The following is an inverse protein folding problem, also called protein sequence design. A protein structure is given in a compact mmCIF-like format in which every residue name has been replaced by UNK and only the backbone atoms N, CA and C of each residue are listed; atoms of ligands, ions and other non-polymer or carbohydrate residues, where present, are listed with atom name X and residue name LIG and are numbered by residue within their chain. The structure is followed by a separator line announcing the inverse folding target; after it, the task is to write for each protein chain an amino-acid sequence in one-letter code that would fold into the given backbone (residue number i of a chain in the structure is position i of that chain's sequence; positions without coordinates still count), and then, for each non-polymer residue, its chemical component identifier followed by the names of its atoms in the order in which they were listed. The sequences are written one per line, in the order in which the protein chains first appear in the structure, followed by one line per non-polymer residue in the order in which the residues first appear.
data_IF_530703229596
#
_entry.id   IF_530703229596
#
_cell.length_a   1.000
_cell.length_b   1.000
_cell.length_c   1.000
_cell.angle_alpha   90.00
_cell.angle_beta   90.00
_cell.angle_gamma   90.00
#
_symmetry.space_group_name_H-M   'P 1'
#
loop_
_entity.id
_entity.type
_entity.pdbx_description
1 polymer ?
#
# COMPACT_ATOMS: atom_id res chain seq x y z
N UNK A 1 52.11 -3.11 -17.53
CA UNK A 1 51.13 -2.65 -16.77
C UNK A 1 50.19 -1.98 -17.08
N UNK A 2 48.88 -2.34 -16.22
CA UNK A 2 47.72 -2.01 -16.49
C UNK A 2 47.06 -1.08 -15.51
N UNK A 3 46.13 -0.62 -14.99
CA UNK A 3 44.71 -0.57 -16.30
C UNK A 3 44.46 0.45 -16.96
N UNK A 4 43.33 1.06 -17.49
CA UNK A 4 41.92 0.45 -17.75
C UNK A 4 41.61 0.29 -19.32
N UNK A 5 40.14 0.03 -19.55
CA UNK A 5 39.07 -0.07 -19.09
C UNK A 5 37.94 1.06 -18.83
N UNK A 6 37.41 1.72 -20.43
CA UNK A 6 36.56 2.47 -20.91
C UNK A 6 35.76 1.64 -21.77
N UNK A 7 34.73 2.26 -22.36
CA UNK A 7 33.62 2.05 -23.51
C UNK A 7 33.27 0.55 -23.83
N UNK A 8 32.33 0.00 -22.96
CA UNK A 8 31.36 -0.54 -23.14
C UNK A 8 29.80 -0.59 -22.69
N UNK A 9 29.78 0.49 -21.79
CA UNK A 9 28.22 0.82 -21.37
C UNK A 9 27.14 2.05 -22.64
N UNK A 10 27.10 0.59 -22.81
CA UNK A 10 25.51 0.75 -24.17
C UNK A 10 25.00 -0.14 -24.36
N UNK A 11 24.70 -1.13 -23.65
CA UNK A 11 23.54 -2.47 -23.68
C UNK A 11 22.20 -2.93 -22.62
N UNK A 12 21.96 -1.75 -21.97
CA UNK A 12 21.01 -1.92 -21.33
C UNK A 12 19.53 -0.79 -21.43
N UNK A 13 19.26 -0.57 -22.24
CA UNK A 13 18.23 0.79 -22.19
C UNK A 13 17.02 -0.25 -23.53
N UNK A 14 16.43 -1.48 -23.45
CA UNK A 14 15.51 -2.21 -24.18
C UNK A 14 14.85 -3.06 -22.78
N UNK A 15 14.02 -2.19 -22.10
CA UNK A 15 12.31 -2.45 -21.64
C UNK A 15 11.45 -2.03 -21.69
N UNK A 16 10.97 -3.03 -23.11
CA UNK A 16 9.68 -1.68 -23.19
C UNK A 16 8.31 -1.80 -22.06
N UNK A 17 8.20 -0.48 -22.03
CA UNK A 17 6.97 -0.38 -20.92
C UNK A 17 5.60 -0.22 -20.92
N UNK A 18 5.10 -0.99 -22.15
CA UNK A 18 3.84 -1.40 -22.41
C UNK A 18 3.31 -2.98 -22.13
N UNK A 19 3.74 -3.45 -21.08
CA UNK A 19 3.37 -4.16 -20.06
C UNK A 19 3.82 -4.46 -18.91
N UNK A 20 3.31 -3.77 -17.78
CA UNK A 20 4.15 -4.19 -15.95
C UNK A 20 4.25 -5.40 -15.49
N UNK A 21 5.20 -6.25 -16.21
CA UNK A 21 5.68 -7.58 -15.95
C UNK A 21 6.05 -8.14 -14.42
N UNK A 22 6.48 -8.52 -13.65
CA UNK A 22 7.43 -9.06 -12.54
C UNK A 22 8.47 -9.90 -13.26
N UNK A 23 9.26 -10.51 -12.43
CA UNK A 23 10.28 -11.29 -12.52
C UNK A 23 9.63 -12.61 -13.05
N UNK A 24 10.41 -13.81 -13.11
CA UNK A 24 9.70 -15.22 -12.81
C UNK A 24 10.07 -15.39 -10.77
N UNK A 25 9.06 -16.00 -10.59
CA UNK A 25 9.14 -16.71 -9.56
C UNK A 25 9.18 -18.26 -9.14
N UNK A 26 9.65 -18.81 -8.47
CA UNK A 26 10.14 -20.44 -8.21
C UNK A 26 10.34 -20.52 -6.73
N UNK A 27 9.51 -21.62 -6.19
CA UNK A 27 9.13 -21.84 -4.68
C UNK A 27 9.08 -22.98 -4.49
N UNK A 28 7.98 -23.86 -5.03
CA UNK A 28 8.11 -24.95 -4.80
C UNK A 28 7.91 -25.99 -6.03
N UNK A 29 9.12 -26.91 -5.83
CA UNK A 29 9.82 -28.37 -6.38
C UNK A 29 9.11 -28.59 -6.52
N UNK A 30 8.01 -29.54 -7.77
CA UNK A 30 7.32 -30.27 -7.80
C UNK A 30 6.97 -32.02 -7.44
N UNK A 31 7.86 -31.86 -6.12
CA UNK A 31 8.54 -33.30 -5.37
C UNK A 31 6.88 -33.09 -4.07
N UNK A 32 6.87 -34.14 -4.24
CA UNK A 32 5.66 -35.06 -3.06
C UNK A 32 4.13 -34.74 -3.40
N UNK A 33 3.55 -33.52 -3.13
CA UNK A 33 2.30 -33.43 -3.98
C UNK A 33 2.05 -32.92 -4.77
N UNK A 34 3.08 -32.34 -5.55
CA UNK A 34 2.67 -31.26 -6.64
C UNK A 34 3.53 -30.25 -6.60
N UNK A 35 2.98 -28.95 -7.73
CA UNK A 35 4.28 -28.16 -7.79
C UNK A 35 2.91 -26.71 -7.20
N UNK A 36 3.18 -25.59 -6.64
CA UNK A 36 2.02 -24.89 -5.87
C UNK A 36 2.55 -23.30 -5.76
N UNK A 37 2.90 -22.60 -6.97
CA UNK A 37 2.71 -21.10 -7.15
C UNK A 37 1.74 -20.84 -6.77
N UNK A 38 1.75 -20.49 -5.66
CA UNK A 38 0.57 -19.45 -4.61
C UNK A 38 0.67 -18.32 -4.18
N UNK A 39 0.15 -17.10 -5.08
CA UNK A 39 -0.07 -15.62 -5.23
C UNK A 39 0.57 -15.41 -3.68
N UNK A 40 -0.69 -15.74 -3.06
CA UNK A 40 -0.15 -15.02 -1.37
C UNK A 40 1.00 -16.10 -0.59
N UNK A 41 1.51 -16.71 -0.82
CA UNK A 41 2.56 -17.21 -0.17
C UNK A 41 4.26 -16.20 -1.30
N UNK A 42 4.36 -16.49 -2.22
CA UNK A 42 4.90 -15.53 -2.73
C UNK A 42 5.16 -14.19 -2.46
N UNK A 43 3.71 -13.54 -2.42
CA UNK A 43 3.83 -12.18 -1.84
C UNK A 43 4.13 -12.03 -0.73
N UNK A 44 4.05 -13.12 0.44
CA UNK A 44 4.47 -12.87 1.72
C UNK A 44 6.80 -13.21 1.41
N UNK A 45 6.71 -14.14 0.73
CA UNK A 45 8.26 -14.02 0.49
C UNK A 45 8.79 -12.95 0.20
N UNK A 46 8.24 -12.65 -1.14
CA UNK A 46 8.88 -11.03 -1.91
C UNK A 46 8.15 -10.12 -2.23
N UNK A 47 7.82 -9.56 -0.37
CA UNK A 47 7.10 -8.46 -0.22
C UNK A 47 7.97 -6.98 -1.19
N UNK A 48 6.96 -6.56 -1.65
CA UNK A 48 7.02 -5.13 -2.68
C UNK A 48 7.27 -5.51 -4.09
N UNK A 49 7.65 -7.11 -4.70
CA UNK A 49 8.09 -7.69 -5.28
C UNK A 49 6.67 -7.84 -6.80
N UNK A 50 5.71 -8.05 -5.77
CA UNK A 50 4.46 -8.52 -6.53
C UNK A 50 3.17 -7.38 -6.43
N UNK A 51 2.33 -6.47 -6.86
CA UNK A 51 1.31 -6.17 -6.64
C UNK A 51 0.32 -7.07 -5.64
N UNK A 52 -0.67 -6.65 -4.97
CA UNK A 52 -1.70 -7.14 -4.75
C UNK A 52 -2.60 -7.45 -5.24
N UNK A 53 -3.12 -7.43 -6.29
CA UNK A 53 -3.78 -7.83 -7.58
C UNK A 53 -3.55 -7.71 -8.69
N UNK A 54 -3.18 -8.81 -8.82
CA UNK A 54 -2.21 -9.39 -10.78
C UNK A 54 -3.40 -9.36 -11.66
N UNK A 55 -3.30 -8.83 -12.72
CA UNK A 55 -4.52 -8.73 -13.88
C UNK A 55 -4.32 -10.14 -14.51
N UNK A 56 -3.23 -10.71 -14.62
CA UNK A 56 -2.97 -11.91 -15.35
C UNK A 56 -1.66 -12.48 -14.75
N UNK A 57 -1.51 -13.36 -15.21
CA UNK A 57 -0.62 -14.64 -14.85
C UNK A 57 0.24 -15.27 -16.07
N UNK A 58 1.42 -15.70 -16.22
CA UNK A 58 1.96 -16.53 -17.04
C UNK A 58 2.70 -17.45 -16.83
N UNK A 59 2.34 -18.86 -17.12
CA UNK A 59 3.21 -19.99 -16.54
C UNK A 59 3.89 -20.63 -17.91
N UNK A 60 4.92 -21.05 -17.46
CA UNK A 60 5.84 -22.03 -18.05
C UNK A 60 6.57 -22.89 -17.05
N UNK A 61 7.04 -23.92 -17.59
CA UNK A 61 8.25 -25.39 -17.32
C UNK A 61 9.50 -23.95 -16.38
N UNK A 62 10.15 -24.56 -15.71
CA UNK A 62 11.50 -23.84 -15.43
C UNK A 62 12.56 -23.75 -16.83
N UNK A 63 12.82 -25.06 -17.27
CA UNK A 63 13.24 -25.33 -18.82
C UNK A 63 12.86 -24.36 -19.85
N UNK A 64 11.61 -24.02 -19.86
CA UNK A 64 11.41 -22.61 -20.61
C UNK A 64 9.95 -22.94 -21.69
N UNK A 65 8.79 -24.11 -21.19
CA UNK A 65 7.85 -24.10 -22.05
C UNK A 65 6.69 -23.73 -21.81
N UNK A 66 5.65 -23.41 -22.43
CA UNK A 66 4.74 -22.29 -22.07
C UNK A 66 3.67 -23.48 -21.06
N UNK A 67 3.04 -23.45 -19.93
CA UNK A 67 2.47 -24.59 -19.40
C UNK A 67 1.61 -25.09 -20.33
N UNK A 68 0.50 -24.33 -21.17
CA UNK A 68 -0.26 -24.41 -22.50
C UNK A 68 -0.32 -25.46 -23.07
N UNK A 69 1.50 -26.15 -23.00
CA UNK A 69 2.25 -27.21 -24.01
C UNK A 69 2.24 -28.40 -23.21
N UNK A 70 2.22 -28.31 -21.92
CA UNK A 70 2.51 -29.52 -20.98
C UNK A 70 1.44 -30.50 -21.18
N UNK A 71 1.49 -32.05 -20.35
CA UNK A 71 0.48 -33.09 -20.41
C UNK A 71 -0.13 -32.83 -19.21
N UNK A 72 0.05 -32.07 -18.81
CA UNK A 72 -0.64 -31.55 -17.07
C UNK A 72 -2.02 -31.48 -17.20
N UNK A 73 -2.61 -31.95 -15.74
CA UNK A 73 -4.20 -31.35 -15.12
C UNK A 73 -3.51 -30.41 -14.27
N UNK A 74 -3.80 -28.80 -13.97
CA UNK A 74 -3.55 -27.16 -13.65
C UNK A 74 -4.96 -27.89 -12.64
N UNK A 75 -4.64 -27.42 -11.00
CA UNK A 75 -5.96 -26.97 -10.36
C UNK A 75 -6.47 -25.63 -10.52
N UNK A 76 -4.88 -24.85 -10.23
CA UNK A 76 -5.22 -23.50 -10.23
C UNK A 76 -4.54 -22.98 -11.35
N UNK A 77 -5.09 -22.19 -12.32
CA UNK A 77 -4.36 -20.81 -13.54
C UNK A 77 -4.86 -19.87 -13.48
N UNK A 78 -4.72 -18.83 -12.85
CA UNK A 78 -4.98 -17.56 -12.62
C UNK A 78 -4.60 -16.59 -11.61
N UNK A 79 -4.97 -14.96 -12.31
CA UNK A 79 -3.87 -14.20 -11.34
C UNK A 79 -4.15 -14.35 -9.63
N UNK A 80 -5.51 -14.54 -9.74
CA UNK A 80 -6.16 -14.09 -8.40
C UNK A 80 -5.43 -15.40 -7.01
N UNK A 81 -5.32 -16.48 -7.66
CA UNK A 81 -4.78 -17.76 -6.70
C UNK A 81 -3.67 -18.32 -6.67
N UNK A 82 -2.50 -17.79 -8.15
CA UNK A 82 -1.66 -18.26 -8.63
C UNK A 82 -1.65 -19.32 -9.33
N UNK A 83 -0.68 -20.49 -9.06
CA UNK A 83 -0.81 -21.82 -10.21
C UNK A 83 -0.69 -22.84 -8.82
N UNK A 84 -1.34 -23.82 -9.61
CA UNK A 84 -1.15 -25.63 -9.06
C UNK A 84 -1.32 -26.40 -9.42
N UNK A 85 -0.30 -26.88 -9.41
CA UNK A 85 -0.38 -28.59 -10.46
C UNK A 85 -0.47 -29.62 -9.08
N UNK A 86 -1.34 -30.43 -8.96
CA UNK A 86 -1.07 -31.38 -8.13
C UNK A 86 -0.59 -32.79 -8.83
N UNK A 87 0.01 -33.20 -8.07
CA UNK A 87 0.93 -35.20 -8.46
C UNK A 87 -0.29 -35.99 -8.27
N UNK A 88 -1.63 -35.74 -7.82
CA UNK A 88 -2.88 -36.73 -7.50
C UNK A 88 -3.87 -36.71 -8.62
N UNK A 89 -3.55 -35.98 -9.57
CA UNK A 89 -4.57 -35.81 -10.75
C UNK A 89 -3.46 -35.55 -12.25
N UNK A 90 -2.20 -35.76 -11.50
CA UNK A 90 -1.77 -36.56 -13.18
C UNK A 90 -1.53 -37.90 -13.33
N UNK A 91 -2.40 -38.34 -12.50
CA UNK A 91 -2.70 -40.20 -12.83
C UNK A 91 -1.36 -40.92 -12.36
N UNK A 92 -0.40 -41.21 -13.35
CA UNK A 92 0.89 -41.94 -12.59
C UNK A 92 1.52 -40.95 -13.06
N UNK A 93 2.21 -39.67 -13.82
CA UNK A 93 3.12 -38.64 -13.25
C UNK A 93 3.11 -38.06 -12.34
N UNK A 94 4.17 -37.15 -11.94
CA UNK A 94 4.22 -36.50 -11.22
C UNK A 94 3.91 -34.81 -12.25
N UNK A 95 3.64 -33.99 -11.64
CA UNK A 95 3.39 -32.28 -12.32
C UNK A 95 5.49 -32.00 -12.73
N UNK A 96 5.25 -31.37 -14.31
CA UNK A 96 6.68 -30.68 -14.64
C UNK A 96 6.95 -29.59 -13.53
N UNK A 97 8.06 -29.58 -13.40
CA UNK A 97 8.92 -28.22 -12.25
C UNK A 97 8.15 -26.87 -13.50
N UNK A 98 7.69 -25.48 -12.66
CA UNK A 98 6.65 -24.61 -13.36
C UNK A 98 7.42 -23.37 -12.71
N UNK A 99 7.09 -22.47 -13.21
CA UNK A 99 7.48 -20.92 -12.36
C UNK A 99 6.71 -20.06 -13.10
N UNK A 100 6.23 -18.94 -11.85
CA UNK A 100 5.10 -18.22 -12.63
C UNK A 100 5.78 -16.66 -13.08
N UNK A 101 5.13 -15.58 -13.40
CA UNK A 101 4.89 -14.28 -13.29
C UNK A 101 4.14 -13.86 -13.70
N UNK A 102 3.65 -12.50 -13.11
CA UNK A 102 2.35 -11.86 -12.68
C UNK A 102 2.89 -10.43 -13.71
N UNK A 103 1.66 -9.75 -14.55
CA UNK A 103 1.50 -8.78 -14.96
C UNK A 103 0.54 -7.92 -14.09
N UNK A 104 0.67 -6.33 -13.66
CA UNK A 104 0.54 -5.67 -12.84
C UNK A 104 -0.53 -4.47 -13.16
N UNK A 105 -1.02 -4.17 -12.66
CA UNK A 105 -1.85 -2.56 -12.68
C UNK A 105 -0.55 -1.65 -13.58
N UNK A 106 -0.65 -0.30 -14.45
CA UNK A 106 0.46 0.09 -14.55
C UNK A 106 1.35 0.97 -13.52
N UNK A 107 0.32 1.45 -12.67
CA UNK A 107 1.30 2.12 -11.47
C UNK A 107 1.79 1.49 -10.97
N UNK A 108 1.79 0.21 -10.81
CA UNK A 108 2.59 -0.82 -9.93
C UNK A 108 4.06 -0.47 -10.47
N UNK A 109 4.22 -0.42 -11.78
CA UNK A 109 5.66 -0.39 -12.75
C UNK A 109 6.04 1.35 -12.93
N UNK A 110 4.88 2.21 -13.25
CA UNK A 110 4.70 3.46 -13.17
C UNK A 110 5.01 4.27 -12.06
N UNK A 111 5.57 3.30 -10.83
CA UNK A 111 5.87 4.28 -9.41
C UNK A 111 6.57 5.19 -9.87
N UNK A 112 6.29 6.58 -9.14
CA UNK A 112 7.31 7.62 -9.44
C UNK A 112 7.88 7.53 -7.96
N UNK A 113 8.48 7.23 -7.30
CA UNK A 113 9.43 7.43 -6.44
C UNK A 113 9.50 9.12 -5.71
N UNK A 114 8.88 9.74 -6.39
CA UNK A 114 8.08 10.95 -5.64
C UNK A 114 7.12 11.33 -5.55
N UNK A 115 6.13 10.42 -5.43
CA UNK A 115 5.12 9.91 -4.56
C UNK A 115 4.99 9.15 -3.49
N UNK A 116 6.06 9.83 -2.35
CA UNK A 116 5.92 8.84 -1.49
C UNK A 116 5.82 9.45 -0.39
N UNK A 117 5.26 8.49 0.60
CA UNK A 117 5.31 9.53 2.01
C UNK A 117 6.38 9.07 3.07
N UNK A 118 6.25 9.89 4.14
CA UNK A 118 7.63 10.17 5.06
C UNK A 118 7.58 8.56 5.55
N UNK A 119 8.66 8.37 6.32
CA UNK A 119 8.59 7.26 7.28
C UNK A 119 7.44 7.70 8.64
N UNK A 120 6.72 6.33 8.63
CA UNK A 120 5.49 6.32 9.59
C UNK A 120 5.67 5.47 10.23
N UNK A 121 6.00 5.51 11.91
CA UNK A 121 5.76 4.57 12.96
C UNK A 121 4.50 5.04 13.71
N UNK A 122 3.31 4.63 13.57
CA UNK A 122 2.22 4.81 14.04
C UNK A 122 2.15 3.82 15.37
N UNK A 123 2.88 2.80 15.68
CA UNK A 123 2.51 1.95 16.77
C UNK A 123 4.03 1.69 17.71
N UNK A 124 4.48 1.38 18.70
CA UNK A 124 5.87 1.05 19.00
C UNK A 124 5.67 -0.31 19.49
N UNK A 125 6.98 -0.79 19.64
CA UNK A 125 6.64 -2.39 20.05
C UNK A 125 6.83 -2.54 21.29
N UNK A 126 5.40 -3.38 21.75
CA UNK A 126 4.40 -3.56 22.76
C UNK A 126 4.30 -4.64 23.36
N UNK A 127 3.42 -5.34 24.17
CA UNK A 127 3.18 -7.11 24.68
C UNK A 127 2.79 -7.60 23.52
N UNK A 128 1.98 -6.74 22.48
CA UNK A 128 1.57 -7.84 21.70
C UNK A 128 2.64 -7.79 20.19
N UNK A 129 3.49 -6.72 19.67
CA UNK A 129 4.10 -6.78 18.85
C UNK A 129 3.84 -5.33 18.21
N UNK A 130 4.56 -4.93 17.19
CA UNK A 130 4.91 -3.67 16.44
C UNK A 130 3.58 -3.32 15.57
N UNK A 131 2.35 -2.71 15.16
CA UNK A 131 1.63 -2.69 13.83
C UNK A 131 1.29 -1.96 13.38
N UNK A 132 2.08 -1.15 12.08
CA UNK A 132 1.68 -0.18 11.15
C UNK A 132 0.55 -0.34 10.16
N UNK A 133 -0.50 -0.41 10.52
CA UNK A 133 -1.80 -0.68 9.80
C UNK A 133 -2.43 0.60 9.04
N UNK A 134 -2.48 0.37 7.71
CA UNK A 134 -2.58 1.33 6.84
C UNK A 134 -4.31 2.36 7.16
N UNK A 135 -5.07 1.39 8.15
CA UNK A 135 -6.28 2.13 9.09
C UNK A 135 -5.89 2.72 9.89
N UNK A 136 -4.70 2.15 10.48
CA UNK A 136 -4.59 2.95 11.79
C UNK A 136 -3.38 4.64 11.49
N UNK A 137 -2.64 4.02 10.44
CA UNK A 137 -2.07 4.93 9.70
C UNK A 137 -2.64 6.02 9.31
N UNK A 138 -4.08 5.68 8.82
CA UNK A 138 -4.92 6.71 7.76
C UNK A 138 -5.43 7.84 9.17
N UNK A 139 -5.84 7.41 9.89
CA UNK A 139 -5.89 7.89 11.32
C UNK A 139 -5.08 9.22 12.09
N UNK A 140 -3.96 8.00 12.51
CA UNK A 140 -3.04 8.86 13.20
C UNK A 140 -2.16 10.11 12.22
N UNK A 141 -2.34 9.80 10.77
CA UNK A 141 -1.40 10.41 10.20
C UNK A 141 -2.24 11.37 8.73
N UNK A 142 -3.34 11.48 9.14
CA UNK A 142 -4.81 12.33 8.01
C UNK A 142 -3.82 13.10 7.38
N UNK A 143 -4.38 13.21 6.23
CA UNK A 143 -3.70 13.77 4.14
C UNK A 143 -2.08 13.40 4.34
N UNK A 144 -1.74 12.85 4.89
CA UNK A 144 -0.38 12.16 4.75
C UNK A 144 -0.14 10.79 4.53
N UNK A 145 -1.38 10.11 4.13
CA UNK A 145 -1.27 8.71 3.81
C UNK A 145 -2.23 8.62 2.79
N UNK A 146 -2.34 7.68 1.81
CA UNK A 146 -3.24 7.75 0.82
C UNK A 146 -3.73 6.76 0.90
N UNK A 147 -5.13 6.32 0.91
CA UNK A 147 -6.36 5.74 0.82
C UNK A 147 -6.43 4.25 0.53
N UNK A 148 -5.22 4.14 -1.06
CA UNK A 148 -4.58 2.79 -1.75
C UNK A 148 -3.18 3.10 -2.08
N UNK A 149 -2.52 2.51 -0.97
CA UNK A 149 -1.33 2.49 -1.18
C UNK A 149 -0.88 1.27 -2.72
N UNK A 150 0.07 1.86 -3.25
CA UNK A 150 0.67 1.32 -4.60
C UNK A 150 1.69 0.02 -3.90
N UNK A 151 2.40 0.28 -3.26
CA UNK A 151 3.56 -0.46 -1.98
C UNK A 151 3.77 0.24 -1.30
N UNK A 152 4.40 -0.78 -0.09
CA UNK A 152 4.65 -0.64 1.13
C UNK A 152 6.14 -1.14 1.41
N UNK A 153 7.14 -0.02 1.85
CA UNK A 153 8.15 -1.20 2.67
C UNK A 153 8.70 -0.47 3.97
N UNK A 154 9.31 -1.56 4.43
CA UNK A 154 9.51 -1.98 5.86
C UNK A 154 10.75 -1.79 6.19
N UNK A 155 11.34 -0.68 7.27
CA UNK A 155 12.53 -0.77 7.82
C UNK A 155 12.54 -0.44 9.35
N UNK A 156 12.98 -1.25 10.34
CA UNK A 156 13.25 -0.78 11.47
C UNK A 156 13.51 0.96 12.06
N UNK A 157 13.11 1.31 12.77
CA UNK A 157 13.26 2.56 13.45
C UNK A 157 14.67 3.21 13.51
N UNK A 158 15.84 2.32 13.75
CA UNK A 158 17.32 2.43 13.43
C UNK A 158 17.61 2.34 12.03
N UNK A 159 16.44 1.98 10.76
CA UNK A 159 16.89 1.74 9.51
C UNK A 159 17.74 0.35 8.87
N UNK A 160 17.21 -0.52 9.47
CA UNK A 160 17.67 -2.03 8.82
C UNK A 160 16.41 -2.24 8.17
N UNK A 161 16.03 -2.59 6.63
CA UNK A 161 15.39 -3.08 6.04
C UNK A 161 14.74 -4.54 6.91
N UNK A 162 13.37 -4.57 6.52
CA UNK A 162 12.59 -5.46 7.39
C UNK A 162 12.70 -7.01 6.52
N UNK A 163 13.51 -6.73 5.66
CA UNK A 163 13.86 -8.32 4.76
C UNK A 163 15.36 -8.55 5.25
N UNK A 164 16.39 -8.09 6.02
CA UNK A 164 17.24 -8.23 6.86
C UNK A 164 17.47 -8.69 8.45
N UNK A 165 15.74 -8.23 9.24
CA UNK A 165 15.83 -8.56 10.52
C UNK A 165 15.68 -9.78 10.99
N UNK A 166 15.12 -10.59 10.10
CA UNK A 166 14.57 -12.13 10.85
C UNK A 166 13.02 -12.30 11.03
N UNK A 167 12.77 -11.21 11.71
CA UNK A 167 11.32 -11.46 11.84
C UNK A 167 10.19 -12.21 10.81
N UNK A 168 9.37 -12.77 11.19
CA UNK A 168 8.25 -13.66 10.37
C UNK A 168 7.22 -12.51 10.94
N UNK A 169 6.79 -11.54 9.76
CA UNK A 169 5.63 -10.77 9.44
C UNK A 169 4.48 -11.40 9.45
N UNK A 170 3.25 -10.70 10.52
CA UNK A 170 1.88 -11.05 10.26
C UNK A 170 1.36 -10.63 9.04
N UNK A 171 1.85 -9.48 8.53
CA UNK A 171 1.47 -8.72 7.25
C UNK A 171 2.46 -7.95 7.19
N UNK A 172 2.35 -7.71 5.19
CA UNK A 172 3.86 -6.86 4.75
C UNK A 172 2.92 -6.46 3.41
N UNK A 173 1.45 -5.61 3.44
CA UNK A 173 1.22 -5.67 1.99
C UNK A 173 0.43 -4.37 2.42
N UNK A 174 -0.39 -3.80 1.35
CA UNK A 174 -0.80 -2.35 1.29
C UNK A 174 -2.60 -2.25 1.43
N UNK A 175 -3.01 -3.92 1.81
CA UNK A 175 -4.06 -3.60 2.13
C UNK A 175 -4.61 -3.90 3.40
N UNK A 176 -3.85 -4.46 4.42
CA UNK A 176 -3.53 -4.43 5.97
C UNK A 176 -2.71 -3.22 6.58
N UNK A 177 -1.61 -3.31 5.40
CA UNK A 177 -0.30 -2.89 6.34
C UNK A 177 0.73 -3.83 6.40
N UNK A 178 2.11 -3.01 7.57
CA UNK A 178 3.13 -4.17 7.80
C UNK A 178 2.54 -4.24 9.88
N UNK A 179 2.81 -6.00 10.13
CA UNK A 179 2.65 -6.04 11.19
C UNK A 179 3.29 -7.84 11.70
N UNK A 180 4.42 -7.42 12.73
CA UNK A 180 4.80 -7.77 13.37
C UNK A 180 4.27 -8.27 14.61
N UNK A 181 4.67 -9.51 15.14
CA UNK A 181 3.50 -9.43 16.18
C UNK A 181 4.59 -10.94 17.01
N UNK A 182 4.51 -10.42 18.49
CA UNK A 182 5.93 -11.13 19.57
C UNK A 182 5.74 -12.25 19.89
N UNK A 183 4.52 -13.12 19.55
CA UNK A 183 4.14 -14.37 19.74
C UNK A 183 4.67 -15.23 18.64
N UNK A 184 5.03 -14.54 17.27
CA UNK A 184 5.20 -15.65 16.32
C UNK A 184 6.92 -15.37 16.35
N UNK A 185 7.62 -14.45 16.94
CA UNK A 185 9.26 -14.33 16.64
C UNK A 185 9.88 -15.35 17.82
N UNK A 186 11.07 -15.91 17.18
CA UNK A 186 11.85 -16.91 17.98
C UNK A 186 12.46 -15.83 18.97
N UNK A 187 12.92 -14.29 19.06
CA UNK A 187 13.30 -13.55 20.08
C UNK A 187 12.23 -13.80 20.92
N UNK A 188 10.89 -13.85 20.83
CA UNK A 188 9.05 -13.46 21.08
C UNK A 188 9.35 -12.04 21.64
N UNK A 189 10.36 -10.87 20.61
CA UNK A 189 9.81 -9.76 20.18
C UNK A 189 10.60 -9.42 19.13
N UNK A 190 9.30 -8.26 18.96
CA UNK A 190 9.61 -7.43 17.39
C UNK A 190 10.32 -6.42 17.31
N UNK A 191 10.80 -5.79 16.56
CA UNK A 191 11.98 -4.46 16.25
C UNK A 191 10.76 -3.89 16.18
N UNK A 192 11.17 -2.38 16.63
CA UNK A 192 10.23 -1.31 16.44
C UNK A 192 10.55 -1.03 14.86
N UNK A 193 9.71 -1.02 14.02
CA UNK A 193 9.62 -1.06 12.56
C UNK A 193 8.42 0.52 12.53
N UNK A 194 9.12 0.58 10.90
CA UNK A 194 8.59 2.11 9.99
C UNK A 194 8.02 1.73 8.69
N UNK A 195 7.36 2.30 8.14
CA UNK A 195 6.78 1.93 6.92
C UNK A 195 7.10 3.37 6.13
N UNK A 196 6.93 3.05 4.46
CA UNK A 196 6.92 3.78 4.05
C UNK A 196 6.11 3.56 2.50
N UNK A 197 4.80 4.48 2.14
CA UNK A 197 4.35 3.92 1.08
C UNK A 197 4.04 4.89 0.38
N UNK A 198 3.92 4.17 -1.00
CA UNK A 198 4.01 4.67 -2.51
C UNK A 198 2.43 4.80 -2.68
N UNK A 199 2.34 6.08 -3.06
CA UNK A 199 0.99 6.52 -3.33
C UNK A 199 0.79 7.11 -5.19
N UNK A 200 -0.77 6.90 -5.47
CA UNK A 200 -1.11 7.22 -7.35
C UNK A 200 -0.41 8.67 -6.80
N UNK A 201 -0.29 8.70 -8.11
CA UNK A 201 0.56 10.32 -8.17
C UNK A 201 -0.71 11.37 -8.05
N UNK A 202 -1.62 11.20 -8.28
CA UNK A 202 -3.24 12.39 -7.70
C UNK A 202 -2.74 12.57 -6.45
N UNK A 203 -2.45 11.94 -5.20
CA UNK A 203 -1.76 12.19 -3.90
C UNK A 203 -0.70 12.97 -4.06
N UNK A 204 -0.24 13.32 -4.31
CA UNK A 204 0.64 14.22 -4.34
C UNK A 204 0.82 15.20 -5.43
N UNK A 205 0.41 14.81 -7.04
CA UNK A 205 0.06 15.85 -8.31
C UNK A 205 -1.30 16.54 -8.01
N UNK A 206 -2.33 16.39 -7.31
CA UNK A 206 -3.46 16.43 -7.72
C UNK A 206 -3.39 17.91 -7.02
N UNK A 207 -4.65 18.84 -7.34
CA UNK A 207 -4.48 20.02 -6.66
C UNK A 207 -5.39 20.03 -5.87
N UNK A 208 -4.85 20.91 -4.77
CA UNK A 208 -5.44 21.67 -3.14
C UNK A 208 -6.54 22.68 -3.91
N UNK A 209 -7.61 22.55 -3.00
CA UNK A 209 -9.16 23.44 -3.23
C UNK A 209 -8.26 24.67 -2.40
N UNK A 210 -9.01 25.65 -2.11
CA UNK A 210 -8.66 26.90 -1.01
C UNK A 210 -9.50 25.88 -0.23
N UNK A 211 -9.19 26.59 1.19
CA UNK A 211 -9.71 26.43 2.52
C UNK A 211 -11.61 26.68 2.29
N UNK A 212 -12.30 25.55 2.84
CA UNK A 212 -13.38 25.91 3.47
C UNK A 212 -13.40 25.67 4.86
N UNK A 213 -14.74 26.85 5.33
CA UNK A 213 -14.87 26.91 6.99
C UNK A 213 -16.46 26.94 6.63
N UNK A 214 -17.17 26.81 7.42
CA UNK A 214 -18.45 26.28 7.10
C UNK A 214 -19.46 26.02 8.25
N UNK A 215 -19.14 25.73 9.25
CA UNK A 215 -19.13 25.61 10.64
C UNK A 215 -17.97 25.93 11.88
N UNK A 216 -19.01 27.06 13.22
CA UNK A 216 -17.98 27.42 14.00
C UNK A 216 -18.28 26.10 15.18
N UNK A 217 -17.22 25.83 16.12
CA UNK A 217 -17.17 24.99 16.87
C UNK A 217 -18.51 24.68 18.34
N UNK A 218 -19.46 25.57 17.60
CA UNK A 218 -20.69 26.23 18.94
C UNK A 218 -21.85 24.98 18.91
N UNK A 219 -22.56 24.81 19.90
CA UNK A 219 -23.22 23.87 20.39
C UNK A 219 -23.24 22.36 19.92
N UNK A 220 -23.13 21.53 18.88
CA UNK A 220 -22.40 20.05 18.84
C UNK A 220 -21.23 19.80 18.66
N UNK A 221 -20.33 21.16 18.32
CA UNK A 221 -18.84 20.40 17.79
C UNK A 221 -18.89 21.56 16.50
N UNK A 222 -18.26 20.98 15.19
CA UNK A 222 -17.64 21.76 13.80
C UNK A 222 -17.72 20.18 13.08
N UNK A 223 -17.88 21.21 11.86
CA UNK A 223 -18.86 20.06 10.93
C UNK A 223 -18.16 20.32 9.23
N UNK A 224 -16.93 20.22 9.24
CA UNK A 224 -16.59 20.84 7.63
C UNK A 224 -16.73 19.38 6.84
N UNK A 225 -17.87 19.07 6.81
CA UNK A 225 -17.99 17.57 6.05
C UNK A 225 -18.38 17.47 4.49
N UNK A 226 -17.64 17.03 3.48
CA UNK A 226 -17.28 17.22 2.34
C UNK A 226 -19.14 17.20 1.34
N UNK A 227 -19.72 16.69 1.89
CA UNK A 227 -21.29 16.92 1.25
C UNK A 227 -21.93 18.28 1.49
N UNK A 228 -21.17 18.99 2.33
CA UNK A 228 -21.91 20.35 2.86
C UNK A 228 -20.84 21.20 1.85
N UNK A 229 -19.88 21.01 2.03
CA UNK A 229 -19.02 21.43 0.76
C UNK A 229 -19.34 22.02 -0.76
N UNK A 230 -19.52 20.00 -1.27
CA UNK A 230 -19.91 20.06 -2.39
C UNK A 230 -21.47 20.76 -2.86
N UNK A 231 -22.26 20.71 -1.62
CA UNK A 231 -23.49 21.19 -1.94
C UNK A 231 -23.33 22.69 -1.67
N UNK A 232 -22.47 23.15 -1.22
CA UNK A 232 -22.08 25.15 -1.27
C UNK A 232 -21.54 25.42 -2.50
N UNK A 233 -20.48 24.37 -2.78
CA UNK A 233 -19.25 24.96 -3.93
C UNK A 233 -19.16 24.06 -4.84
N UNK A 234 -20.06 23.15 -5.66
CA UNK A 234 -20.10 22.64 -6.46
C UNK A 234 -19.23 22.04 -7.74
N UNK A 235 -18.47 23.58 -7.75
CA UNK A 235 -17.24 23.42 -8.98
C UNK A 235 -16.05 24.34 -8.40
N UNK A 236 -16.05 24.24 -6.87
CA UNK A 236 -14.82 24.56 -6.40
C UNK A 236 -14.01 23.03 -5.76
N UNK A 237 -14.68 21.62 -5.49
CA UNK A 237 -14.40 20.76 -5.34
C UNK A 237 -14.44 19.56 -5.81
N UNK A 238 -14.18 18.53 -6.39
CA UNK A 238 -14.48 17.63 -6.92
C UNK A 238 -15.11 16.08 -5.99
N UNK A 239 -15.97 15.47 -6.97
CA UNK A 239 -16.89 14.79 -6.62
C UNK A 239 -16.37 13.73 -5.53
N UNK A 240 -15.08 12.67 -5.91
CA UNK A 240 -14.27 11.95 -5.29
C UNK A 240 -12.82 12.80 -5.15
N UNK A 241 -12.28 13.36 -3.58
CA UNK A 241 -11.40 13.66 -3.20
C UNK A 241 -10.05 12.54 -2.85
N UNK A 242 -8.67 12.77 -3.33
CA UNK A 242 -7.86 11.73 -2.82
C UNK A 242 -7.53 12.05 -1.40
N UNK A 243 -6.95 13.19 -0.42
CA UNK A 243 -7.20 13.47 0.13
C UNK A 243 -7.49 14.55 1.00
N UNK A 244 -7.85 14.73 2.11
CA UNK A 244 -8.43 16.16 3.31
C UNK A 244 -7.31 16.35 4.08
N UNK A 245 -7.03 17.79 3.90
CA UNK A 245 -6.37 18.59 5.13
C UNK A 245 -7.11 19.15 5.66
N UNK A 246 -6.84 18.94 7.23
CA UNK A 246 -7.49 20.22 8.22
C UNK A 246 -7.19 20.82 9.47
N UNK A 247 -7.05 22.15 9.38
CA UNK A 247 -6.25 22.76 10.34
C UNK A 247 -7.02 23.78 11.13
N UNK A 248 -6.75 24.32 12.50
CA UNK A 248 -7.74 25.58 12.80
C UNK A 248 -7.89 26.69 12.04
N UNK A 249 -8.94 27.30 12.33
CA UNK A 249 -8.45 28.14 12.09
C UNK A 249 -7.45 29.66 11.83
N UNK A 250 -6.59 29.25 13.26
CA UNK A 250 -5.79 30.08 13.41
C UNK A 250 -4.40 29.13 13.16
N UNK A 251 -4.13 28.37 12.05
CA UNK A 251 -3.50 27.48 11.21
C UNK A 251 -2.63 26.34 12.32
N UNK A 252 -3.45 25.66 12.85
CA UNK A 252 -2.87 24.75 13.88
C UNK A 252 -3.16 23.27 13.08
N UNK A 253 -2.25 22.56 12.60
CA UNK A 253 -2.83 21.73 12.15
C UNK A 253 -3.50 20.26 12.76
N UNK A 254 -4.49 20.13 12.74
CA UNK A 254 -5.99 19.04 13.07
C UNK A 254 -5.35 18.18 14.12
N UNK A 255 -3.77 17.43 13.51
CA UNK A 255 -3.50 16.38 14.45
C UNK A 255 -2.41 16.59 15.53
N UNK A 256 -2.21 17.82 15.89
CA UNK A 256 -1.64 18.68 16.53
C UNK A 256 -2.21 19.35 18.03
N UNK A 257 -3.11 18.92 17.87
CA UNK A 257 -4.27 20.03 18.57
C UNK A 257 -5.02 19.41 19.81
N UNK A 258 -4.60 17.94 19.96
CA UNK A 258 -4.87 17.25 20.98
C UNK A 258 -6.75 16.63 21.24
N UNK A 259 -7.13 17.52 20.01
CA UNK A 259 -8.93 17.49 19.68
C UNK A 259 -8.83 15.73 19.18
N UNK A 260 -9.99 15.22 19.64
CA UNK A 260 -11.07 13.78 19.19
C UNK A 260 -11.64 14.06 17.78
N UNK A 261 -11.28 13.51 16.71
CA UNK A 261 -12.26 14.03 15.17
C UNK A 261 -12.87 12.75 15.34
N UNK A 262 -14.16 12.61 15.03
CA UNK A 262 -15.07 11.66 14.92
C UNK A 262 -15.19 10.93 13.46
N UNK A 263 -15.10 12.60 12.45
CA UNK A 263 -14.16 12.16 11.05
C UNK A 263 -12.86 12.77 10.30
N UNK A 264 -11.92 12.05 9.99
CA UNK A 264 -11.33 13.06 8.75
C UNK A 264 -11.08 12.11 8.36
N UNK A 265 -11.83 11.77 6.54
CA UNK A 265 -11.10 11.48 5.63
C UNK A 265 -11.75 12.04 4.47
N UNK A 266 -11.01 11.83 3.55
CA UNK A 266 -11.09 12.72 2.09
C UNK A 266 -12.47 12.13 1.58
N UNK A 267 -13.41 11.11 2.07
CA UNK A 267 -14.69 10.59 1.74
C UNK A 267 -15.77 11.09 2.07
N UNK A 268 -15.32 11.48 3.31
CA UNK A 268 -16.87 12.40 4.42
C UNK A 268 -16.44 13.51 4.55
N UNK A 269 -15.03 14.09 4.76
CA UNK A 269 -14.73 15.47 5.57
C UNK A 269 -14.14 15.70 6.15
N UNK A 270 -14.15 16.13 7.05
CA UNK A 270 -14.09 16.72 8.84
C UNK A 270 -14.90 16.59 9.58
N UNK A 271 -15.02 16.02 10.95
CA UNK A 271 -16.00 16.22 11.85
C UNK A 271 -15.55 16.35 13.22
N UNK A 272 -15.17 17.15 14.31
CA UNK A 272 -15.20 17.57 15.25
C UNK A 272 -16.15 17.59 16.74
N UNK A 273 -16.70 16.64 17.56
CA UNK A 273 -17.76 16.78 18.40
C UNK A 273 -17.70 16.79 19.80
N UNK A 274 -17.88 18.11 19.97
CA UNK A 274 -17.53 18.81 21.36
C UNK A 274 -18.29 17.68 22.66
N UNK A 275 -19.12 16.50 22.34
CA UNK A 275 -19.19 15.87 23.29
C UNK A 275 -18.29 14.38 23.44
N UNK A 276 -17.37 14.37 22.72
CA UNK A 276 -16.58 13.40 22.63
C UNK A 276 -15.33 14.08 23.40
N UNK A 277 -14.74 15.36 23.45
CA UNK A 277 -14.08 15.65 23.56
C UNK A 277 -13.18 15.09 25.36
N UNK A 278 -12.35 15.16 25.28
CA UNK A 278 -11.30 14.84 26.32
C UNK A 278 -12.11 15.89 28.04
N UNK A 279 -11.82 15.81 28.97
CA UNK A 279 -11.91 16.61 30.06
C UNK A 279 -13.19 17.59 30.05
N UNK A 280 -14.14 17.48 28.67
CA UNK A 280 -15.20 18.59 28.87
C UNK A 280 -14.57 19.77 28.07
N UNK A 281 -13.48 19.39 27.22
CA UNK A 281 -13.65 20.20 26.40
C UNK A 281 -14.21 20.82 25.68
N UNK A 282 -13.98 21.70 24.22
CA UNK A 282 -14.72 21.75 22.89
C UNK A 282 -13.76 21.97 22.06
N UNK A 283 -14.31 21.58 20.60
CA UNK A 283 -13.89 21.69 19.74
C UNK A 283 -13.28 23.10 19.21
N UNK A 284 -11.60 22.90 19.18
CA UNK A 284 -11.04 24.32 18.21
C UNK A 284 -12.07 24.34 17.13
N UNK A 285 -11.61 25.29 16.75
CA UNK A 285 -12.62 26.50 15.40
C UNK A 285 -11.66 25.79 14.37
N UNK A 286 -11.71 24.79 12.98
CA UNK A 286 -11.31 24.59 11.61
C UNK A 286 -12.06 24.73 10.53
N UNK A 287 -11.01 24.56 9.54
CA UNK A 287 -11.20 24.35 8.27
C UNK A 287 -10.60 23.50 7.61
N UNK A 288 -11.38 22.89 6.41
CA UNK A 288 -10.70 21.86 5.00
C UNK A 288 -10.34 22.17 4.17
N UNK A 289 -8.82 22.11 3.71
CA UNK A 289 -8.66 21.44 2.27
C UNK A 289 -9.34 20.32 1.42
N UNK A 290 -9.16 19.90 0.11
CA UNK A 290 -9.59 18.81 -0.75
C UNK A 290 -8.27 18.53 -1.32
N UNK A 291 -7.39 17.85 -1.63
CA UNK A 291 -6.72 16.94 -2.85
C UNK A 291 -7.55 16.57 -3.91
N UNK A 292 -7.98 16.97 -4.83
CA UNK A 292 -8.97 16.44 -6.17
C UNK A 292 -7.77 15.87 -6.70
N UNK A 293 -8.32 15.06 -7.90
CA UNK A 293 -7.37 13.92 -8.78
C UNK A 293 -6.85 15.30 -9.90
N UNK A 294 -6.00 14.84 -10.83
CA UNK A 294 -5.08 15.99 -11.88
C UNK A 294 -6.32 16.36 -13.27
N UNK A 295 -7.07 15.04 -13.09
CA UNK A 295 -8.36 15.24 -14.04
C UNK A 295 -9.42 16.79 -14.02
N UNK A 296 -9.71 16.98 -12.31
CA UNK A 296 -10.51 18.07 -11.82
C UNK A 296 -9.69 19.14 -12.28
N UNK A 297 -8.20 19.15 -12.01
CA UNK A 297 -7.48 20.22 -11.99
C UNK A 297 -6.97 20.80 -13.41
N UNK A 298 -7.51 20.03 -14.71
CA UNK A 298 -7.02 20.65 -15.84
C UNK A 298 -8.27 21.41 -16.76
N UNK A 299 -9.24 21.85 -15.71
CA UNK A 299 -10.51 22.10 -16.40
C UNK A 299 -10.30 23.41 -15.88
#
# INVERSE_FOLDING_TARGET
MTPTEELSFQMWVSLDPSECRTRWFDHDDPTRNGDYEVLSDLQKIHPGEICQQPIAIEVQTVSGEPASNTSDAFLNYDATYGFACANADQGSRSCEDYRVRFTCPKEFCQVSDQCRTRWLNGDNPSEEGDVESILQLLKTFPGQVCRNPISIEAQTASGISAKHTGDTFLSYDVTFGFACINGRQKSKQCEDYQVILTCPSDFCQGCRTRWFDLDDPTRRGDYETLLRVQTLYPSQVCSQPVAVEAMTVSGVPAHQTGDVFQVYDAARGFACVNAEQPGGNRCQDYKVRFTCPLAFCSV
#
